data_IF_131877490108
#
_entry.id   IF_131877490108
#
_cell.length_a   1.000
_cell.length_b   1.000
_cell.length_c   1.000
_cell.angle_alpha   90.00
_cell.angle_beta   90.00
_cell.angle_gamma   90.00
#
_symmetry.space_group_name_H-M   'P 1'
#
loop_
_entity.id
_entity.type
_entity.pdbx_description
1 polymer ?
#
# COMPACT_ATOMS: atom_id res chain seq x y z
N UNK A 1 -10.07 1.92 2.56
CA UNK A 1 -8.78 0.92 2.67
C UNK A 1 -8.05 1.70 3.72
N UNK A 2 -6.97 1.01 4.33
CA UNK A 2 -6.03 1.26 5.20
C UNK A 2 -6.72 1.16 7.00
N UNK A 3 -6.14 0.29 7.36
CA UNK A 3 -6.90 -0.14 8.63
C UNK A 3 -5.68 0.09 9.81
N UNK A 4 -4.45 0.82 9.22
CA UNK A 4 -3.59 1.03 9.96
C UNK A 4 -3.11 2.85 10.40
N UNK A 5 -3.04 2.92 11.35
CA UNK A 5 -2.40 4.52 12.01
C UNK A 5 -1.55 4.45 12.40
N UNK A 6 -0.26 5.34 11.82
CA UNK A 6 1.45 5.53 12.86
C UNK A 6 1.07 6.89 13.19
N UNK A 7 0.27 8.01 12.74
CA UNK A 7 0.18 9.30 13.17
C UNK A 7 -1.13 9.64 13.28
N UNK A 8 -1.57 10.33 14.91
CA UNK A 8 -2.91 11.73 15.51
C UNK A 8 -2.46 12.56 15.36
N UNK A 9 -3.46 13.49 14.63
CA UNK A 9 -3.53 14.82 14.66
C UNK A 9 -4.61 15.20 15.41
N UNK A 10 -4.68 16.18 16.22
CA UNK A 10 -5.46 16.47 16.84
C UNK A 10 -5.42 18.11 16.97
N UNK A 11 -7.03 18.56 16.33
CA UNK A 11 -7.15 19.80 16.25
C UNK A 11 -8.41 20.07 16.74
N UNK A 12 -8.23 20.86 17.68
CA UNK A 12 -8.82 21.57 19.11
C UNK A 12 -9.88 20.36 19.62
N UNK A 13 -8.90 19.50 19.99
CA UNK A 13 -9.85 17.89 20.57
C UNK A 13 -10.35 16.85 19.82
N UNK A 14 -10.43 17.11 18.46
CA UNK A 14 -10.84 15.87 17.09
C UNK A 14 -9.23 15.48 16.59
N UNK A 15 -9.53 14.14 16.91
CA UNK A 15 -8.17 13.44 16.69
C UNK A 15 -8.98 12.69 15.28
N UNK A 16 -7.35 12.82 14.38
CA UNK A 16 -7.39 12.33 13.03
C UNK A 16 -6.63 11.35 13.20
N UNK A 17 -6.97 9.89 12.73
CA UNK A 17 -5.78 9.07 12.67
C UNK A 17 -5.46 8.77 10.81
N UNK A 18 -4.15 9.43 11.04
CA UNK A 18 -3.53 8.94 9.50
C UNK A 18 -2.43 8.29 9.44
N UNK A 19 -2.02 7.17 8.54
CA UNK A 19 -0.85 6.61 7.70
C UNK A 19 0.09 7.53 7.27
N UNK A 20 1.31 7.65 7.14
CA UNK A 20 2.03 8.25 6.85
C UNK A 20 3.24 7.21 6.12
N UNK A 21 3.45 6.22 6.06
CA UNK A 21 4.13 4.90 5.80
C UNK A 21 3.84 4.84 4.23
N UNK A 22 2.45 4.84 3.55
CA UNK A 22 2.22 4.94 2.11
C UNK A 22 3.20 5.83 1.08
N UNK A 23 2.73 7.23 1.75
CA UNK A 23 3.51 8.67 1.12
C UNK A 23 4.83 8.93 1.64
N UNK A 24 5.51 8.25 2.16
CA UNK A 24 6.45 8.29 2.95
C UNK A 24 7.68 7.49 2.27
N UNK A 25 7.28 6.70 2.11
CA UNK A 25 7.75 5.23 1.26
C UNK A 25 7.49 5.93 -0.50
N UNK A 26 6.47 5.91 -0.95
CA UNK A 26 6.69 6.51 -3.00
C UNK A 26 7.83 7.72 -2.43
N UNK A 27 7.91 8.75 -1.43
CA UNK A 27 8.37 9.73 -1.09
C UNK A 27 10.20 9.83 -1.48
N UNK A 28 10.70 8.56 -0.28
CA UNK A 28 11.70 8.41 -1.02
C UNK A 28 12.08 7.14 -1.74
N UNK A 29 11.74 6.60 -2.48
CA UNK A 29 11.70 6.17 -4.04
C UNK A 29 12.02 7.30 -5.00
N UNK A 30 11.35 8.06 -5.01
CA UNK A 30 11.48 9.03 -6.01
C UNK A 30 12.74 10.53 -5.69
N UNK A 31 13.33 10.21 -4.17
CA UNK A 31 14.01 10.95 -3.71
C UNK A 31 15.60 10.89 -4.13
N UNK A 32 15.38 9.22 -4.74
CA UNK A 32 15.74 8.21 -5.11
C UNK A 32 16.53 8.03 -6.58
N UNK A 33 15.76 8.91 -6.95
CA UNK A 33 15.32 9.01 -8.66
C UNK A 33 14.90 7.29 -9.34
N UNK A 34 14.14 6.76 -8.53
CA UNK A 34 13.63 5.61 -8.57
C UNK A 34 11.55 6.12 -8.65
N UNK A 35 11.45 6.18 -9.84
CA UNK A 35 9.92 6.70 -9.80
C UNK A 35 9.23 5.34 -10.22
N UNK A 36 8.44 4.65 -9.67
CA UNK A 36 7.61 3.60 -9.32
C UNK A 36 6.60 3.88 -10.28
N UNK A 37 6.07 4.96 -11.01
CA UNK A 37 4.99 5.31 -11.64
C UNK A 37 4.34 5.00 -13.36
N UNK A 38 3.37 3.96 -13.37
CA UNK A 38 3.78 3.83 -14.73
C UNK A 38 4.78 1.83 -14.91
N UNK A 39 5.04 1.67 -13.98
CA UNK A 39 5.94 0.21 -13.82
C UNK A 39 5.37 -0.63 -13.10
N UNK A 40 6.20 -2.02 -13.19
CA UNK A 40 5.86 -2.84 -12.29
C UNK A 40 6.35 -2.78 -11.06
N UNK A 41 5.98 -3.41 -9.72
CA UNK A 41 6.42 -3.55 -8.30
C UNK A 41 6.22 -4.94 -7.92
N UNK A 42 7.27 -5.46 -6.78
CA UNK A 42 7.16 -6.83 -6.15
C UNK A 42 7.20 -6.26 -4.66
N UNK A 43 5.95 -6.69 -4.19
CA UNK A 43 5.82 -6.20 -2.58
C UNK A 43 5.60 -7.59 -1.95
N UNK A 44 6.62 -7.96 -0.03
CA UNK A 44 6.50 -9.12 0.06
C UNK A 44 5.54 -8.68 1.51
N UNK A 45 4.56 -9.12 1.94
CA UNK A 45 3.81 -9.15 3.41
C UNK A 45 2.60 -8.46 2.35
N UNK A 46 1.91 -8.33 3.90
CA UNK A 46 0.24 -7.90 3.45
C UNK A 46 -0.21 -7.22 5.01
N UNK A 47 1.08 -6.93 6.01
CA UNK A 47 0.86 -6.13 7.58
C UNK A 47 0.17 -4.88 7.07
N UNK A 48 0.21 -4.19 7.95
CA UNK A 48 -0.55 -2.98 8.38
C UNK A 48 0.00 -1.73 7.26
N UNK A 49 1.56 -1.61 7.57
CA UNK A 49 2.52 -0.39 6.62
C UNK A 49 2.69 -1.22 5.65
N UNK A 50 2.55 -2.79 5.16
CA UNK A 50 2.75 -2.86 3.92
C UNK A 50 1.61 -2.58 2.83
N UNK A 51 0.68 -2.96 3.89
CA UNK A 51 -0.78 -2.44 3.45
C UNK A 51 -1.11 -1.24 2.58
N UNK A 52 -0.71 -0.43 3.56
CA UNK A 52 -0.70 1.44 3.13
C UNK A 52 0.29 1.68 2.04
N UNK A 53 1.26 0.75 1.73
CA UNK A 53 2.21 0.96 0.62
C UNK A 53 1.40 0.62 -0.88
N UNK A 54 0.78 -0.38 -0.51
CA UNK A 54 0.44 -1.46 -1.75
C UNK A 54 -0.27 -0.71 -2.01
N UNK A 55 -1.61 0.00 -1.08
CA UNK A 55 -2.90 0.86 -1.58
C UNK A 55 -2.33 2.07 -2.42
N UNK A 56 -1.31 2.79 -1.43
CA UNK A 56 -1.01 4.19 -2.18
C UNK A 56 -0.04 4.13 -3.09
N UNK A 57 0.32 3.41 -3.63
CA UNK A 57 1.13 2.71 -4.70
C UNK A 57 0.37 2.76 -5.89
N UNK A 58 -0.79 2.21 -5.69
CA UNK A 58 -1.24 1.70 -6.21
C UNK A 58 -2.35 3.44 -7.06
N UNK A 59 -2.80 3.97 -5.58
CA UNK A 59 -3.31 5.29 -5.78
C UNK A 59 -2.26 6.20 -6.91
N UNK A 60 -1.21 6.06 -6.59
CA UNK A 60 -0.55 6.96 -7.29
C UNK A 60 0.08 6.68 -8.89
N UNK A 61 -0.57 5.66 -9.19
CA UNK A 61 -0.23 5.13 -11.06
C UNK A 61 0.57 4.22 -11.03
N UNK A 62 1.08 3.27 -10.41
CA UNK A 62 2.00 2.31 -10.46
C UNK A 62 0.89 1.22 -11.39
N UNK A 63 1.99 0.65 -12.08
CA UNK A 63 0.39 -0.05 -13.81
C UNK A 63 0.69 -1.46 -12.80
N UNK A 64 1.61 -2.01 -12.41
CA UNK A 64 1.56 -3.60 -12.08
C UNK A 64 1.98 -4.03 -10.31
N UNK A 65 1.52 -4.66 -9.46
CA UNK A 65 1.80 -5.11 -8.18
C UNK A 65 1.91 -6.44 -8.13
N UNK A 66 2.86 -7.11 -7.77
CA UNK A 66 2.82 -8.26 -7.57
C UNK A 66 3.02 -8.35 -5.50
N UNK A 67 2.19 -9.06 -5.04
CA UNK A 67 2.04 -9.59 -3.53
C UNK A 67 2.82 -10.75 -3.05
N UNK A 68 3.57 -10.86 -2.75
CA UNK A 68 3.97 -12.53 -1.88
C UNK A 68 3.92 -12.39 -0.64
N UNK A 69 2.86 -13.40 -0.31
CA UNK A 69 2.94 -13.44 1.12
C UNK A 69 2.51 -15.14 1.38
N UNK A 70 3.51 -15.65 2.27
CA UNK A 70 3.16 -16.97 2.61
C UNK A 70 2.03 -17.00 3.42
N UNK A 71 1.29 -18.83 3.63
CA UNK A 71 -0.16 -18.42 3.60
C UNK A 71 0.19 -18.63 5.53
N UNK A 72 0.16 -17.66 5.95
CA UNK A 72 -0.21 -17.12 7.36
C UNK A 72 -1.53 -16.34 7.57
N UNK A 73 -1.69 -16.00 8.85
CA UNK A 73 -2.52 -14.78 9.38
C UNK A 73 -2.64 -13.75 8.47
N UNK A 74 -2.14 -12.85 7.72
CA UNK A 74 -1.97 -12.25 6.56
C UNK A 74 -2.61 -12.09 4.73
N UNK A 75 -2.43 -14.02 4.91
CA UNK A 75 -2.52 -13.98 3.85
C UNK A 75 -4.34 -13.43 2.83
N UNK A 76 -5.01 -13.93 4.05
CA UNK A 76 -6.53 -13.18 3.49
C UNK A 76 -6.50 -11.92 3.34
N UNK A 77 -5.49 -10.97 4.04
CA UNK A 77 -5.19 -9.60 4.22
C UNK A 77 -4.79 -9.19 2.29
N UNK A 78 -4.06 -9.70 2.42
CA UNK A 78 -3.24 -9.58 0.53
C UNK A 78 -4.12 -10.18 -0.25
N UNK A 79 -4.83 -11.00 0.05
CA UNK A 79 -6.50 -11.19 -1.13
C UNK A 79 -7.13 -9.98 -0.97
N UNK A 80 -7.32 -9.26 0.14
CA UNK A 80 -7.94 -8.01 -0.11
C UNK A 80 -7.55 -7.16 -0.30
N UNK A 81 -6.07 -6.92 -0.06
CA UNK A 81 -5.36 -5.99 -0.63
C UNK A 81 -5.59 -5.74 -2.44
N UNK A 82 -4.90 -6.92 -2.83
CA UNK A 82 -5.16 -7.23 -4.19
C UNK A 82 -6.21 -7.41 -5.02
N UNK A 83 -7.60 -7.48 -4.51
CA UNK A 83 -9.03 -7.33 -5.06
C UNK A 83 -9.01 -5.89 -5.02
N UNK A 84 -9.15 -5.03 -3.80
CA UNK A 84 -9.25 -3.61 -3.32
C UNK A 84 -8.65 -2.74 -4.57
N UNK A 85 -7.27 -3.21 -4.76
CA UNK A 85 -6.36 -2.23 -5.83
C UNK A 85 -7.14 -2.45 -7.28
N UNK A 86 -7.29 -4.00 -7.89
CA UNK A 86 -7.79 -4.27 -8.92
C UNK A 86 -9.33 -3.61 -9.06
N UNK A 87 -10.03 -3.60 -8.47
CA UNK A 87 -11.16 -3.03 -8.12
C UNK A 87 -11.52 -1.33 -8.18
N UNK A 88 -10.47 -0.87 -7.59
CA UNK A 88 -10.57 1.07 -7.06
C UNK A 88 -9.06 2.29 -8.04
N UNK A 89 -8.47 1.04 -8.54
CA UNK A 89 -7.15 1.76 -9.08
C UNK A 89 -6.97 1.02 -10.66
N UNK A 90 -6.24 1.64 -11.60
CA UNK A 90 -5.73 1.53 -13.00
C UNK A 90 -4.78 0.00 -12.76
N UNK A 91 -3.88 0.41 -11.70
CA UNK A 91 -3.24 -0.71 -11.34
C UNK A 91 -3.70 -2.47 -11.36
N UNK A 92 -2.51 -3.30 -11.84
CA UNK A 92 -3.61 -4.71 -11.87
C UNK A 92 -2.04 -5.58 -10.89
N UNK A 93 -2.84 -6.03 -9.69
CA UNK A 93 -2.73 -6.53 -8.20
C UNK A 93 -2.61 -8.24 -8.55
N UNK A 94 -1.04 -8.61 -8.35
CA UNK A 94 -1.90 -10.17 -7.85
C UNK A 94 -1.20 -11.01 -6.81
N UNK A 95 -1.86 -11.93 -6.31
CA UNK A 95 -0.77 -12.61 -4.74
C UNK A 95 -0.04 -14.01 -5.58
N UNK A 96 0.84 -13.76 -5.17
CA UNK A 96 2.08 -14.91 -4.96
C UNK A 96 2.23 -15.66 -3.25
N UNK A 97 2.12 -16.86 -3.33
CA UNK A 97 2.39 -17.84 -1.93
C UNK A 97 3.97 -18.30 -2.18
#
# INVERSE_FOLDING_TARGET
MGQAVNTVINDDGVLTGITTDGVGFIKVLKESNLDPIGKKITIVGAGGAVTAIEIQAALDGVAEISIFNRKDEFYNQALINCKNINENTQSKAKVFD
#
